data_IF_177386672662
#
_entry.id   IF_177386672662
#
_cell.length_a   1.000
_cell.length_b   1.000
_cell.length_c   1.000
_cell.angle_alpha   90.00
_cell.angle_beta   90.00
_cell.angle_gamma   90.00
#
_symmetry.space_group_name_H-M   'P 1'
#
loop_
_entity.id
_entity.type
_entity.pdbx_description
1 polymer ?
#
# COMPACT_ATOMS: atom_id res chain seq x y z
N UNK A 1 62.17 17.67 4.30
CA UNK A 1 63.20 16.68 4.03
C UNK A 1 62.48 15.37 3.21
N UNK A 2 62.92 15.32 2.05
CA UNK A 2 62.95 14.06 1.33
C UNK A 2 61.40 13.47 1.04
N UNK A 3 60.74 13.62 -0.31
CA UNK A 3 61.01 12.39 -1.36
C UNK A 3 59.99 11.75 -1.36
N UNK A 4 59.19 11.05 -2.56
CA UNK A 4 59.03 11.15 -3.84
C UNK A 4 58.37 10.18 -4.69
N UNK A 5 58.17 10.50 -5.71
CA UNK A 5 57.21 9.25 -6.57
C UNK A 5 55.76 9.37 -6.51
N UNK A 6 54.69 9.53 -7.39
CA UNK A 6 54.90 9.19 -8.65
C UNK A 6 54.51 7.68 -9.67
N UNK A 7 53.01 7.63 -9.34
CA UNK A 7 52.92 6.63 -10.09
C UNK A 7 51.53 7.04 -10.95
N UNK A 8 51.51 7.72 -12.24
CA UNK A 8 50.50 8.13 -13.55
C UNK A 8 50.64 6.57 -13.55
N UNK A 9 48.86 6.34 -12.95
CA UNK A 9 48.11 5.17 -14.78
C UNK A 9 47.38 5.85 -15.24
N UNK A 10 48.02 6.11 -16.33
CA UNK A 10 46.87 6.39 -17.41
C UNK A 10 45.92 5.62 -18.25
N UNK A 11 44.76 5.35 -17.38
CA UNK A 11 43.86 4.60 -18.51
C UNK A 11 42.78 5.55 -19.52
N UNK A 12 43.10 5.63 -20.43
CA UNK A 12 42.36 6.28 -21.46
C UNK A 12 40.99 5.62 -22.19
N UNK A 13 40.26 5.91 -22.11
CA UNK A 13 38.75 5.61 -22.44
C UNK A 13 37.72 4.72 -21.99
N UNK A 14 36.66 5.02 -21.70
CA UNK A 14 35.25 4.88 -22.53
C UNK A 14 34.67 6.11 -21.60
N UNK A 15 34.29 7.39 -22.41
CA UNK A 15 33.24 8.10 -22.93
C UNK A 15 31.54 7.08 -22.44
N UNK A 16 31.04 7.63 -21.35
CA UNK A 16 29.49 7.19 -21.23
C UNK A 16 28.89 8.78 -20.46
N UNK A 17 28.66 9.19 -21.79
CA UNK A 17 27.85 10.66 -21.50
C UNK A 17 26.81 10.67 -21.27
N UNK A 18 25.93 11.52 -21.05
CA UNK A 18 24.08 12.46 -20.45
C UNK A 18 24.24 12.05 -19.45
N UNK A 19 24.74 12.94 -18.42
CA UNK A 19 23.84 14.29 -17.92
C UNK A 19 22.10 14.02 -17.47
N UNK A 20 22.01 14.19 -16.21
CA UNK A 20 20.59 14.35 -15.69
C UNK A 20 20.68 15.82 -15.18
N UNK A 21 20.50 16.25 -15.48
CA UNK A 21 20.02 18.09 -15.75
C UNK A 21 18.37 17.77 -15.38
N UNK A 22 17.82 18.06 -13.85
CA UNK A 22 16.75 18.71 -13.43
C UNK A 22 15.58 18.86 -14.28
N UNK A 23 14.52 18.76 -13.59
CA UNK A 23 13.21 19.54 -14.23
C UNK A 23 12.83 20.24 -13.39
N UNK A 24 12.40 21.42 -13.65
CA UNK A 24 11.62 22.40 -12.72
C UNK A 24 10.10 22.05 -12.67
N UNK A 25 9.48 22.62 -11.48
CA UNK A 25 7.92 22.74 -10.91
C UNK A 25 7.62 23.91 -11.88
N UNK A 26 6.73 23.67 -12.76
CA UNK A 26 5.15 24.11 -13.38
C UNK A 26 3.88 23.63 -12.51
N UNK A 27 3.18 24.64 -11.45
CA UNK A 27 2.10 25.03 -11.01
C UNK A 27 0.97 25.12 -11.67
N UNK A 28 -0.68 25.54 -11.91
CA UNK A 28 -1.53 25.81 -12.43
C UNK A 28 -2.39 24.82 -13.34
N UNK A 29 -3.30 25.12 -14.04
CA UNK A 29 -4.63 25.45 -13.21
C UNK A 29 -6.14 24.75 -13.37
N UNK A 30 -7.19 24.85 -12.52
CA UNK A 30 -8.00 24.02 -12.11
C UNK A 30 -9.64 24.35 -13.57
N UNK A 31 -9.16 24.61 -14.60
CA UNK A 31 -9.66 24.98 -15.94
C UNK A 31 -10.43 24.27 -17.20
N UNK A 32 -9.53 22.95 -16.96
CA UNK A 32 -10.11 22.04 -18.58
C UNK A 32 -10.63 20.78 -17.94
N UNK A 33 -11.41 20.64 -16.62
CA UNK A 33 -12.26 19.57 -16.41
C UNK A 33 -13.77 19.32 -16.68
N UNK A 34 -13.80 20.28 -17.21
CA UNK A 34 -15.30 20.47 -17.87
C UNK A 34 -15.38 20.53 -19.34
N UNK A 35 -14.87 20.46 -20.16
CA UNK A 35 -14.70 20.52 -21.99
C UNK A 35 -14.68 19.27 -22.29
N UNK A 36 -13.73 18.05 -21.84
CA UNK A 36 -13.50 16.82 -22.25
C UNK A 36 -14.52 15.43 -21.87
N UNK A 37 -15.13 16.20 -21.32
CA UNK A 37 -16.44 14.94 -20.95
C UNK A 37 -17.52 14.75 -21.43
N UNK A 38 -17.51 15.75 -22.54
CA UNK A 38 -18.73 15.07 -23.91
C UNK A 38 -18.44 14.63 -24.94
N UNK A 39 -17.81 13.65 -25.54
CA UNK A 39 -17.11 13.23 -26.41
C UNK A 39 -17.04 11.80 -26.58
N UNK A 40 -16.96 10.86 -25.49
CA UNK A 40 -17.43 9.49 -25.38
C UNK A 40 -17.96 8.97 -24.49
N UNK A 41 -19.03 8.30 -25.00
CA UNK A 41 -19.82 7.92 -24.24
C UNK A 41 -19.12 6.48 -24.12
N UNK A 42 -18.59 5.82 -23.23
CA UNK A 42 -18.07 4.86 -22.62
C UNK A 42 -16.83 5.09 -21.14
N UNK A 43 -17.71 3.98 -20.20
CA UNK A 43 -17.07 4.49 -19.22
C UNK A 43 -15.39 3.70 -18.84
N UNK A 44 -14.40 4.56 -19.52
CA UNK A 44 -12.95 4.91 -19.26
C UNK A 44 -12.68 5.95 -18.14
N UNK A 45 -12.27 5.86 -17.30
CA UNK A 45 -11.55 6.82 -16.04
C UNK A 45 -10.52 7.03 -16.82
N UNK A 46 -10.11 8.54 -17.09
CA UNK A 46 -8.47 8.40 -17.28
C UNK A 46 -7.41 8.55 -16.40
N UNK A 47 -6.11 7.94 -16.97
CA UNK A 47 -4.95 7.69 -16.39
C UNK A 47 -4.27 8.87 -15.61
N UNK A 48 -5.16 10.33 -15.50
CA UNK A 48 -3.92 10.83 -14.53
C UNK A 48 -4.76 11.62 -13.54
N UNK A 49 -6.00 10.92 -13.17
CA UNK A 49 -6.63 10.83 -11.74
C UNK A 49 -5.79 10.79 -10.93
N UNK A 50 -5.43 11.44 -9.56
CA UNK A 50 -4.77 11.34 -8.38
C UNK A 50 -5.21 10.50 -7.18
N UNK A 51 -6.70 9.58 -7.80
CA UNK A 51 -7.28 8.46 -7.20
C UNK A 51 -6.29 7.24 -7.16
N UNK A 52 -6.14 6.62 -6.29
CA UNK A 52 -5.69 5.45 -6.91
C UNK A 52 -6.62 4.81 -6.98
N UNK A 53 -6.55 4.36 -8.26
CA UNK A 53 -7.68 3.09 -8.83
C UNK A 53 -7.51 1.81 -8.34
N UNK A 54 -6.54 1.39 -7.66
CA UNK A 54 -6.20 0.29 -6.55
C UNK A 54 -7.06 0.81 -5.07
N UNK A 55 -8.91 0.60 -5.26
CA UNK A 55 -9.06 -0.53 -4.53
C UNK A 55 -9.01 -1.92 -5.46
N UNK A 56 -7.36 -2.39 -5.39
CA UNK A 56 -6.96 -4.16 -5.27
C UNK A 56 -8.29 -4.83 -4.32
N UNK A 57 -9.57 -5.13 -4.34
CA UNK A 57 -10.12 -5.87 -4.54
C UNK A 57 -9.20 -7.05 -4.52
N UNK A 58 -8.51 -7.67 -3.86
CA UNK A 58 -7.43 -8.71 -4.03
C UNK A 58 -8.05 -9.76 -3.65
N UNK A 59 -9.11 -10.26 -4.52
CA UNK A 59 -9.88 -11.79 -4.46
C UNK A 59 -8.86 -12.69 -5.04
N UNK A 60 -7.78 -13.18 -4.31
CA UNK A 60 -6.96 -14.38 -4.20
C UNK A 60 -6.90 -14.28 -2.55
N UNK A 61 -8.09 -14.83 -1.53
CA UNK A 61 -8.18 -15.73 -0.68
C UNK A 61 -9.76 -15.24 -0.11
N UNK A 62 -10.27 -15.67 -0.39
CA UNK A 62 -11.63 -14.74 0.90
C UNK A 62 -11.49 -15.26 2.05
N UNK A 63 -10.66 -14.30 2.89
CA UNK A 63 -10.64 -13.73 4.27
C UNK A 63 -12.15 -13.20 4.54
N UNK A 64 -12.66 -13.66 5.55
CA UNK A 64 -13.83 -13.25 6.54
C UNK A 64 -13.24 -12.01 6.86
N UNK A 65 -14.01 -11.33 8.06
CA UNK A 65 -14.11 -10.38 8.75
C UNK A 65 -14.83 -10.37 9.76
N UNK A 66 -14.44 -10.09 11.15
CA UNK A 66 -15.48 -10.57 12.26
C UNK A 66 -15.48 -9.60 12.92
N UNK A 67 -16.96 -9.51 13.32
CA UNK A 67 -17.45 -8.13 14.39
C UNK A 67 -17.40 -8.52 15.40
N UNK A 68 -17.08 -7.93 16.65
CA UNK A 68 -17.67 -7.85 17.81
C UNK A 68 -18.44 -7.33 18.14
N UNK A 69 -19.52 -8.07 18.59
CA UNK A 69 -20.91 -7.64 18.93
C UNK A 69 -20.94 -6.51 19.91
N UNK A 70 -20.28 -6.74 21.36
CA UNK A 70 -20.05 -5.80 21.83
C UNK A 70 -19.96 -4.50 21.85
N UNK A 71 -18.45 -3.97 21.22
CA UNK A 71 -17.90 -2.66 20.73
C UNK A 71 -17.81 -2.62 19.29
N UNK A 72 -18.45 -3.23 18.02
CA UNK A 72 -18.55 -2.79 16.69
C UNK A 72 -16.93 -3.27 16.23
N UNK A 73 -15.80 -4.09 17.20
CA UNK A 73 -14.19 -4.09 16.40
C UNK A 73 -14.13 -5.24 15.46
N UNK A 74 -13.81 -5.12 14.10
CA UNK A 74 -13.42 -5.47 13.39
C UNK A 74 -12.19 -6.44 13.41
N UNK A 75 -12.16 -7.20 12.95
CA UNK A 75 -10.84 -8.36 12.88
C UNK A 75 -10.75 -8.98 11.78
N UNK A 76 -9.78 -8.55 10.65
CA UNK A 76 -9.70 -9.04 9.47
C UNK A 76 -8.62 -10.51 9.57
N UNK A 77 -9.12 -11.51 8.86
CA UNK A 77 -8.23 -12.32 8.92
C UNK A 77 -7.13 -12.29 7.75
N UNK A 78 -7.28 -11.45 6.66
CA UNK A 78 -5.73 -11.47 6.36
C UNK A 78 -4.92 -10.20 6.58
N UNK A 79 -5.63 -9.37 7.66
CA UNK A 79 -4.41 -8.53 8.34
C UNK A 79 -4.08 -9.37 9.45
N UNK A 80 -4.74 -10.20 10.19
CA UNK A 80 -4.50 -10.59 11.49
C UNK A 80 -4.02 -9.53 12.70
N UNK A 81 -3.32 -9.62 13.50
CA UNK A 81 -3.31 -9.00 14.73
C UNK A 81 -1.81 -9.23 15.63
N UNK A 82 -1.03 -8.94 15.02
CA UNK A 82 0.66 -9.07 15.33
C UNK A 82 1.17 -8.93 16.25
N UNK A 83 0.40 -7.07 16.79
CA UNK A 83 0.87 -6.97 18.02
C UNK A 83 0.43 -7.76 19.33
N UNK A 84 -1.01 -9.01 19.24
CA UNK A 84 -0.97 -9.68 20.01
C UNK A 84 -0.75 -11.38 19.67
N UNK A 85 -0.54 -11.04 18.97
CA UNK A 85 0.38 -13.02 18.10
C UNK A 85 -0.21 -13.46 17.79
N UNK A 86 -0.80 -13.07 17.00
CA UNK A 86 -2.08 -13.57 15.48
C UNK A 86 -1.23 -12.88 14.28
N UNK A 87 -0.94 -14.06 13.48
CA UNK A 87 -0.06 -13.36 12.19
C UNK A 87 -1.14 -13.25 11.36
N UNK A 88 -0.65 -12.42 10.07
CA UNK A 88 -1.11 -11.99 9.04
C UNK A 88 -1.82 -13.52 8.46
N UNK A 89 -2.81 -13.26 8.23
CA UNK A 89 -3.46 -15.00 7.17
C UNK A 89 -3.91 -15.76 8.01
N UNK A 90 -4.40 -15.36 9.54
CA UNK A 90 -4.54 -16.59 9.94
C UNK A 90 -6.29 -16.43 10.66
N UNK A 91 -7.00 -17.73 10.35
CA UNK A 91 -8.19 -18.20 9.85
C UNK A 91 -9.16 -17.89 11.46
N UNK A 92 -9.67 -17.05 11.00
CA UNK A 92 -10.81 -17.54 12.28
C UNK A 92 -10.45 -18.66 13.56
N UNK A 93 -10.70 -19.63 12.36
CA UNK A 93 -10.86 -21.17 13.24
C UNK A 93 -9.44 -21.00 13.89
N UNK A 94 -8.33 -20.87 13.61
CA UNK A 94 -7.47 -20.50 14.40
C UNK A 94 -6.62 -19.88 15.51
N UNK A 95 -7.68 -18.75 15.34
CA UNK A 95 -7.36 -17.57 16.83
C UNK A 95 -7.69 -18.39 17.91
N UNK A 96 -7.05 -18.77 18.64
CA UNK A 96 -7.18 -19.30 20.62
C UNK A 96 -8.53 -18.78 21.13
N UNK A 97 -9.14 -19.85 21.44
CA UNK A 97 -10.34 -19.87 22.46
C UNK A 97 -10.03 -18.90 23.67
N UNK A 98 -8.93 -18.75 24.31
CA UNK A 98 -8.65 -18.19 25.08
C UNK A 98 -8.18 -16.69 24.74
N UNK A 99 -8.05 -16.44 23.30
CA UNK A 99 -8.21 -15.05 22.97
C UNK A 99 -9.73 -13.96 23.09
N UNK A 100 -8.79 -12.81 23.61
CA UNK A 100 -10.37 -11.78 23.89
C UNK A 100 -9.97 -10.78 22.85
N UNK A 101 -11.07 -9.56 22.18
CA UNK A 101 -11.08 -8.27 21.98
C UNK A 101 -10.01 -7.63 22.38
N UNK A 102 -9.60 -6.99 21.64
CA UNK A 102 -8.25 -6.14 22.15
C UNK A 102 -8.92 -4.64 23.01
N UNK A 103 -9.99 -4.21 22.24
CA UNK A 103 -10.75 -3.06 22.48
C UNK A 103 -11.44 -3.31 23.76
N UNK A 104 -12.10 -4.50 24.20
CA UNK A 104 -13.23 -4.33 24.98
C UNK A 104 -13.61 -5.71 25.85
N UNK A 105 -12.55 -6.79 25.60
CA UNK A 105 -11.87 -8.00 26.56
C UNK A 105 -13.46 -9.03 26.60
N UNK A 106 -14.06 -8.45 25.09
CA UNK A 106 -15.29 -9.97 24.89
C UNK A 106 -14.45 -11.31 24.23
N UNK A 107 -15.23 -11.95 24.60
CA UNK A 107 -14.98 -13.48 23.89
C UNK A 107 -14.66 -13.54 22.76
N UNK A 108 -14.09 -14.57 22.31
CA UNK A 108 -14.15 -15.25 20.76
C UNK A 108 -15.46 -15.98 20.23
N UNK A 109 -16.36 -16.11 21.26
CA UNK A 109 -17.98 -16.20 20.74
C UNK A 109 -18.67 -14.90 20.99
N UNK A 110 -18.26 -13.75 20.98
CA UNK A 110 -18.90 -12.46 21.12
C UNK A 110 -18.92 -12.01 19.84
N UNK A 111 -18.04 -13.01 18.64
CA UNK A 111 -17.71 -12.28 17.00
C UNK A 111 -18.58 -12.76 16.09
N UNK A 112 -19.18 -11.90 15.24
CA UNK A 112 -20.19 -12.54 14.54
C UNK A 112 -19.50 -12.07 12.76
N UNK A 113 -19.66 -13.20 11.98
CA UNK A 113 -18.81 -12.63 10.65
C UNK A 113 -19.38 -11.94 9.75
N UNK A 114 -19.21 -10.95 9.45
CA UNK A 114 -19.45 -10.18 8.71
C UNK A 114 -18.43 -9.85 6.82
N UNK A 115 -19.42 -9.29 5.82
CA UNK A 115 -19.12 -9.53 4.62
C UNK A 115 -18.44 -8.04 4.30
N UNK A 116 -17.46 -7.28 3.98
CA UNK A 116 -17.29 -6.62 3.80
C UNK A 116 -16.21 -5.90 2.15
#
# INVERSE_FOLDING_TARGET
MLQTGGHRVARRRTERRLTHAALPKAVASSDCALAIARHWGGNTVPSWLPFPRTLRRDTRMEYQSWMCLICGWIYDEEAGLPDEGIAPGTRWEDVPINWTCPECGARKEDFEMVQI
#
